data_IF_208763660429
#
_entry.id   IF_208763660429
#
_cell.length_a   1.000
_cell.length_b   1.000
_cell.length_c   1.000
_cell.angle_alpha   90.00
_cell.angle_beta   90.00
_cell.angle_gamma   90.00
#
_symmetry.space_group_name_H-M   'P 1'
#
loop_
_entity.id
_entity.type
_entity.pdbx_description
1 polymer ?
#
# COMPACT_ATOMS: atom_id res chain seq x y z
N UNK A 1 19.90 -9.87 20.06
CA UNK A 1 19.85 -10.41 18.79
C UNK A 1 18.88 -10.80 17.91
N UNK A 2 17.79 -10.06 17.27
CA UNK A 2 16.56 -9.89 16.72
C UNK A 2 16.99 -10.15 14.88
N UNK A 3 17.26 -11.06 14.77
CA UNK A 3 17.74 -11.02 12.76
C UNK A 3 17.35 -12.15 12.39
N UNK A 4 15.70 -12.61 12.48
CA UNK A 4 14.92 -13.34 11.34
C UNK A 4 13.89 -12.50 11.18
N UNK A 5 13.37 -11.89 9.99
CA UNK A 5 14.39 -11.58 8.84
C UNK A 5 13.97 -10.77 7.92
N UNK A 6 14.66 -9.61 7.09
CA UNK A 6 14.58 -8.97 5.88
C UNK A 6 14.18 -10.40 4.95
N UNK A 7 13.35 -9.99 3.67
CA UNK A 7 13.22 -10.70 2.46
C UNK A 7 14.80 -10.88 2.39
N UNK A 8 15.83 -11.55 2.17
CA UNK A 8 17.04 -12.06 1.82
C UNK A 8 17.16 -11.09 0.20
N UNK A 9 16.22 -11.64 -0.21
CA UNK A 9 16.76 -11.41 -1.57
C UNK A 9 15.72 -9.90 -2.09
N UNK A 10 15.25 -9.19 -1.33
CA UNK A 10 14.36 -8.07 -2.01
C UNK A 10 15.12 -7.14 -3.48
N UNK A 11 14.72 -7.79 -4.89
CA UNK A 11 15.63 -7.15 -6.03
C UNK A 11 15.59 -5.20 -5.32
N UNK A 12 17.34 -5.34 -6.18
CA UNK A 12 17.30 -3.56 -6.09
C UNK A 12 16.30 -3.44 -7.06
N UNK A 13 15.11 -2.02 -6.84
CA UNK A 13 14.63 -1.47 -7.39
C UNK A 13 15.75 -0.43 -8.54
N UNK A 14 14.92 -0.08 -9.89
CA UNK A 14 16.24 0.31 -10.97
C UNK A 14 16.40 1.78 -9.84
N UNK A 15 17.28 2.90 -10.33
CA UNK A 15 17.64 3.72 -9.78
C UNK A 15 16.57 4.70 -9.99
N UNK A 16 15.96 4.70 -11.10
CA UNK A 16 14.87 5.24 -11.98
C UNK A 16 13.73 5.03 -11.38
N UNK A 17 13.04 4.00 -10.82
CA UNK A 17 12.07 3.40 -10.31
C UNK A 17 12.23 4.12 -8.74
N UNK A 18 13.43 4.13 -8.18
CA UNK A 18 13.58 4.51 -6.81
C UNK A 18 13.25 6.32 -7.16
N UNK A 19 14.16 6.55 -7.55
CA UNK A 19 13.81 8.21 -7.64
C UNK A 19 12.45 8.69 -8.11
N UNK A 20 11.65 7.92 -8.74
CA UNK A 20 9.90 8.19 -9.40
C UNK A 20 9.38 8.21 -8.28
N UNK A 21 9.90 7.03 -7.22
CA UNK A 21 8.36 6.78 -5.86
C UNK A 21 8.96 7.77 -5.05
N UNK A 22 10.40 8.17 -4.65
CA UNK A 22 11.15 8.79 -3.62
C UNK A 22 10.32 10.34 -4.36
N UNK A 23 10.13 10.98 -5.13
CA UNK A 23 9.92 12.45 -6.25
C UNK A 23 8.19 12.67 -6.74
N UNK A 24 7.59 11.21 -6.08
CA UNK A 24 5.98 11.08 -6.73
C UNK A 24 5.31 9.88 -5.74
N UNK A 25 5.45 9.94 -4.65
CA UNK A 25 5.17 9.28 -3.81
C UNK A 25 5.38 8.90 -2.28
N UNK A 26 4.40 9.98 -1.38
CA UNK A 26 4.57 10.43 0.18
C UNK A 26 4.13 9.22 0.47
N UNK A 27 4.42 8.90 2.28
CA UNK A 27 3.92 8.08 3.11
C UNK A 27 2.48 7.88 3.19
N UNK A 28 1.63 8.82 2.52
CA UNK A 28 -0.07 8.77 2.85
C UNK A 28 -0.24 8.64 0.99
N UNK A 29 0.00 8.77 0.09
CA UNK A 29 -0.13 8.52 -1.32
C UNK A 29 0.33 7.13 -1.39
N UNK A 30 1.32 6.37 -0.76
CA UNK A 30 2.17 4.84 -0.56
C UNK A 30 0.31 3.93 0.01
N UNK A 31 0.20 4.89 1.06
CA UNK A 31 -1.40 3.99 2.24
C UNK A 31 -2.43 4.06 1.54
N UNK A 32 -2.64 4.96 0.53
CA UNK A 32 -3.67 5.29 0.27
C UNK A 32 -3.76 3.81 -0.96
N UNK A 33 -2.50 3.81 -2.05
CA UNK A 33 -2.59 2.21 -2.98
C UNK A 33 -2.59 1.06 -2.26
N UNK A 34 -1.96 1.59 -0.45
CA UNK A 34 -2.31 -0.26 -0.18
C UNK A 34 -3.46 0.00 -0.03
N UNK A 35 -4.73 0.61 0.60
CA UNK A 35 -5.97 0.49 0.80
C UNK A 35 -6.22 0.47 -0.39
N UNK A 36 -6.51 0.94 -1.35
CA UNK A 36 -7.05 0.52 -2.61
C UNK A 36 -7.12 -0.77 -3.27
N UNK A 37 -5.69 -1.53 -3.34
CA UNK A 37 -5.24 -2.54 -3.41
C UNK A 37 -6.14 -3.83 -2.72
N UNK A 38 -6.15 -3.07 -1.19
CA UNK A 38 -7.14 -4.46 -0.18
C UNK A 38 -8.65 -4.18 -0.40
N UNK A 39 -9.79 -2.77 -1.15
CA UNK A 39 -10.73 -3.32 -1.56
C UNK A 39 -10.80 -4.21 -2.68
N UNK A 40 -9.78 -3.57 -3.59
CA UNK A 40 -9.68 -4.75 -4.49
C UNK A 40 -9.95 -6.16 -4.45
N UNK A 41 -8.84 -6.65 -3.40
CA UNK A 41 -8.79 -8.09 -3.22
C UNK A 41 -10.05 -8.51 -2.30
N UNK A 42 -10.79 -7.35 -1.44
CA UNK A 42 -11.92 -8.33 -1.29
C UNK A 42 -13.30 -8.23 -2.28
N UNK A 43 -13.55 -7.77 -3.19
CA UNK A 43 -14.17 -7.21 -4.40
C UNK A 43 -13.75 -8.54 -5.23
N UNK A 44 -13.14 -8.77 -4.97
CA UNK A 44 -12.37 -9.80 -6.29
C UNK A 44 -12.86 -11.39 -5.52
N UNK A 45 -13.25 -11.42 -3.89
CA UNK A 45 -13.12 -12.44 -3.33
C UNK A 45 -11.88 -13.53 -3.09
N UNK A 46 -10.82 -12.56 -3.48
CA UNK A 46 -9.54 -13.26 -2.72
C UNK A 46 -9.46 -13.41 -1.31
N UNK A 47 -10.21 -12.12 -0.63
CA UNK A 47 -9.61 -12.18 0.60
C UNK A 47 -11.17 -12.22 1.39
N UNK A 48 -11.87 -12.95 2.74
CA UNK A 48 -13.27 -12.97 3.36
C UNK A 48 -13.62 -11.44 4.01
N UNK A 49 -12.32 -10.81 4.09
CA UNK A 49 -12.69 -9.41 5.23
C UNK A 49 -11.38 -8.78 5.19
N UNK A 50 -11.92 -7.08 6.03
CA UNK A 50 -11.09 -6.29 5.84
C UNK A 50 -9.94 -6.64 7.13
N UNK A 51 -10.75 -7.51 8.29
CA UNK A 51 -9.81 -7.81 9.75
C UNK A 51 -8.78 -8.60 9.05
N UNK A 52 -8.73 -9.60 8.13
CA UNK A 52 -8.20 -10.96 8.01
C UNK A 52 -6.97 -9.67 6.83
N UNK A 53 -7.21 -9.34 6.65
CA UNK A 53 -6.02 -8.62 5.43
C UNK A 53 -5.21 -7.60 6.42
N UNK A 54 -6.06 -6.84 7.22
CA UNK A 54 -5.53 -5.93 8.31
C UNK A 54 -4.10 -6.93 9.11
N UNK A 55 -5.00 -7.63 9.90
CA UNK A 55 -3.90 -8.94 11.12
C UNK A 55 -3.06 -9.79 10.09
N UNK A 56 -3.06 -9.86 8.83
CA UNK A 56 -2.24 -10.97 7.94
C UNK A 56 -1.03 -9.77 7.61
N UNK A 57 -1.25 -8.50 7.34
CA UNK A 57 -0.27 -7.36 7.18
C UNK A 57 0.61 -7.07 8.53
N UNK A 58 0.09 -6.86 9.37
CA UNK A 58 0.78 -7.14 11.03
C UNK A 58 1.33 -8.33 11.31
N UNK A 59 0.72 -9.46 11.06
CA UNK A 59 1.60 -10.36 11.28
C UNK A 59 2.70 -10.36 10.69
N UNK A 60 2.92 -10.19 9.25
CA UNK A 60 3.74 -10.53 8.25
C UNK A 60 5.17 -9.32 8.28
N UNK A 61 4.48 -8.18 8.79
CA UNK A 61 4.97 -6.74 8.66
C UNK A 61 5.65 -6.03 10.01
N UNK A 62 5.00 -6.36 10.86
CA UNK A 62 4.53 -5.89 12.24
C UNK A 62 4.19 -4.26 11.95
N UNK A 63 3.91 -3.69 10.68
CA UNK A 63 3.08 -2.79 10.34
C UNK A 63 1.32 -2.34 10.68
N UNK A 64 0.34 -1.47 11.04
CA UNK A 64 -0.68 -1.51 11.07
C UNK A 64 -1.56 -1.77 9.64
N UNK A 65 -2.49 -2.48 9.02
CA UNK A 65 -2.85 -2.88 7.96
C UNK A 65 -3.75 -1.37 7.85
N UNK A 66 -3.91 -1.42 6.04
CA UNK A 66 -4.87 -0.76 5.30
C UNK A 66 -5.56 0.34 5.79
N UNK A 67 -6.60 -0.84 6.41
CA UNK A 67 -8.41 -0.33 6.71
C UNK A 67 -7.91 -0.12 8.12
N UNK A 68 -7.11 0.01 9.18
CA UNK A 68 -6.81 1.10 10.43
C UNK A 68 -6.94 2.52 10.14
N UNK A 69 -6.41 2.76 9.30
CA UNK A 69 -6.49 4.45 8.87
C UNK A 69 -7.31 4.58 8.44
N UNK A 70 -7.53 3.76 6.95
CA UNK A 70 -8.07 3.91 5.80
C UNK A 70 -9.74 4.26 5.49
N UNK A 71 -10.15 3.92 6.72
CA UNK A 71 -11.69 4.10 7.50
C UNK A 71 -11.92 5.08 7.54
N UNK A 72 -10.77 5.98 8.11
CA UNK A 72 -11.79 7.27 8.38
C UNK A 72 -10.86 8.14 7.19
N UNK A 73 -10.04 7.91 6.77
CA UNK A 73 -9.23 8.98 5.82
C UNK A 73 -9.73 8.49 4.24
N UNK A 74 -9.98 7.49 3.68
CA UNK A 74 -10.72 7.08 2.48
C UNK A 74 -10.69 8.13 1.58
N UNK A 75 -11.44 9.22 1.81
CA UNK A 75 -11.92 10.13 0.77
C UNK A 75 -11.07 11.37 0.67
N UNK A 76 -10.14 11.82 0.94
CA UNK A 76 -8.97 12.09 1.10
C UNK A 76 -7.72 11.57 0.42
N UNK A 77 -8.00 10.01 0.85
CA UNK A 77 -6.97 8.77 -0.07
C UNK A 77 -7.42 9.02 -1.79
N UNK A 78 -8.60 9.18 -2.10
CA UNK A 78 -9.48 8.87 -3.14
C UNK A 78 -8.31 9.93 -3.87
N UNK A 79 -8.99 11.12 -3.55
CA UNK A 79 -8.14 12.55 -4.57
C UNK A 79 -6.27 12.34 -4.30
N UNK A 80 -5.92 11.57 -3.37
CA UNK A 80 -4.49 11.28 -4.04
C UNK A 80 -4.05 10.52 -4.72
N UNK A 81 -5.03 9.55 -4.86
CA UNK A 81 -5.08 8.67 -5.63
C UNK A 81 -5.15 8.85 -7.40
N UNK A 82 -5.88 10.26 -7.16
CA UNK A 82 -6.28 10.47 -8.73
C UNK A 82 -5.31 11.81 -9.22
N UNK A 83 -4.54 12.27 -7.91
CA UNK A 83 -3.24 12.75 -8.33
C UNK A 83 -2.18 11.95 -8.79
N UNK A 84 -2.38 10.72 -8.33
CA UNK A 84 -1.09 9.99 -8.44
C UNK A 84 -0.99 9.29 -9.79
N UNK A 85 -2.24 8.95 -10.25
CA UNK A 85 -3.32 8.33 -11.57
C UNK A 85 -2.34 9.48 -12.91
N UNK A 86 -2.75 10.86 -12.44
CA UNK A 86 -2.10 11.87 -13.29
C UNK A 86 -0.71 12.07 -13.69
N UNK A 87 0.21 11.73 -12.89
CA UNK A 87 1.54 11.25 -13.07
C UNK A 87 2.16 10.27 -13.41
N UNK A 88 1.19 9.41 -13.22
CA UNK A 88 1.60 7.67 -13.83
C UNK A 88 1.14 7.73 -14.92
N UNK A 89 -0.44 8.03 -15.33
CA UNK A 89 -0.67 8.28 -16.75
C UNK A 89 -1.70 6.56 -16.60
N UNK A 90 -1.91 6.57 -15.06
CA UNK A 90 -2.51 5.58 -15.19
C UNK A 90 -4.16 5.53 -14.36
N UNK A 91 -5.31 4.73 -14.39
CA UNK A 91 -6.62 5.16 -13.75
C UNK A 91 -7.04 3.81 -12.83
N UNK A 92 -6.95 4.72 -11.87
CA UNK A 92 -7.85 4.17 -10.76
C UNK A 92 -9.16 4.25 -10.22
#
# INVERSE_FOLDING_TARGET
PFTKGPIKNLPLLEKKTTDFLRDNSDPETLSAIKLNEACRLLEEGVVKSYELIDKVIMKGTFIEGPFVKGKEKYKEWVEKLYEFAEITGKSY
#
